data_IF_208982486908
#
_entry.id   IF_208982486908
#
_cell.length_a   1.000
_cell.length_b   1.000
_cell.length_c   1.000
_cell.angle_alpha   90.00
_cell.angle_beta   90.00
_cell.angle_gamma   90.00
#
_symmetry.space_group_name_H-M   'P 1'
#
loop_
_entity.id
_entity.type
_entity.pdbx_description
1 polymer ?
#
# COMPACT_ATOMS: atom_id res chain seq x y z
N UNK A 1 -2.99 5.08 -27.52
CA UNK A 1 -3.54 4.12 -26.73
C UNK A 1 -3.97 4.18 -25.60
N UNK A 2 -4.81 3.65 -25.56
CA UNK A 2 -5.52 3.63 -23.90
C UNK A 2 -4.46 2.41 -23.08
N UNK A 3 -3.50 2.95 -21.98
CA UNK A 3 -3.10 2.30 -21.47
C UNK A 3 -4.10 1.75 -20.75
N UNK A 4 -4.32 0.23 -20.26
CA UNK A 4 -5.43 -0.08 -19.49
C UNK A 4 -5.01 0.15 -18.02
N UNK A 5 -6.22 1.07 -17.29
CA UNK A 5 -6.05 1.14 -15.83
C UNK A 5 -5.49 -0.04 -15.44
N UNK A 6 -4.77 0.19 -14.72
CA UNK A 6 -4.03 -0.78 -13.37
C UNK A 6 -5.63 -0.67 -12.28
N UNK A 7 -6.30 -1.92 -12.05
CA UNK A 7 -7.09 -2.12 -10.93
C UNK A 7 -6.49 -2.97 -9.79
N UNK A 8 -6.37 -2.50 -9.07
CA UNK A 8 -5.85 -3.25 -7.14
C UNK A 8 -7.16 -4.10 -6.66
N UNK A 9 -7.17 -4.74 -6.27
CA UNK A 9 -8.18 -5.62 -5.95
C UNK A 9 -7.84 -6.36 -4.12
N UNK A 10 -8.93 -6.41 -3.41
CA UNK A 10 -8.93 -6.30 -2.17
C UNK A 10 -9.79 -7.24 -1.86
N UNK A 11 -9.85 -8.25 -1.05
CA UNK A 11 -10.70 -9.06 -0.22
C UNK A 11 -10.38 -9.31 1.09
N UNK A 12 -10.81 -10.05 2.15
CA UNK A 12 -10.59 -10.39 3.24
C UNK A 12 -10.82 -9.97 4.63
N UNK A 13 -10.06 -10.05 5.39
CA UNK A 13 -9.59 -9.49 6.80
C UNK A 13 -9.74 -7.55 6.43
N UNK A 14 -10.10 -6.58 7.04
CA UNK A 14 -10.33 -5.31 7.01
C UNK A 14 -10.13 -4.64 8.24
N UNK A 15 -10.15 -5.12 8.99
CA UNK A 15 -10.12 -4.37 11.07
C UNK A 15 -9.11 -3.61 11.32
N UNK A 16 -8.08 -3.97 10.48
CA UNK A 16 -6.73 -2.90 10.63
C UNK A 16 -6.33 -1.94 9.67
N UNK A 17 -7.31 -1.98 8.58
CA UNK A 17 -7.70 -1.20 7.21
C UNK A 17 -6.62 -1.85 6.12
N UNK A 18 -6.23 -3.19 6.29
CA UNK A 18 -5.12 -3.86 5.37
C UNK A 18 -5.95 -3.87 4.05
N UNK A 19 -7.10 -3.61 3.84
CA UNK A 19 -7.64 -3.45 2.42
C UNK A 19 -7.79 -2.22 1.82
N UNK A 20 -7.31 -0.84 2.63
CA UNK A 20 -7.41 0.02 1.56
C UNK A 20 -8.54 0.72 1.23
N UNK A 21 -9.49 0.32 1.37
CA UNK A 21 -11.12 0.73 1.19
C UNK A 21 -11.80 1.73 1.23
N UNK A 22 -10.74 2.70 2.13
CA UNK A 22 -11.33 3.96 3.13
C UNK A 22 -11.99 3.28 4.12
N UNK A 23 -12.52 1.56 4.75
CA UNK A 23 -13.45 1.64 5.85
C UNK A 23 -12.86 0.06 6.56
N UNK A 24 -12.59 -0.22 7.48
CA UNK A 24 -12.27 -0.89 7.90
C UNK A 24 -13.03 -2.28 8.59
N UNK A 25 -13.74 -2.45 7.28
CA UNK A 25 -14.43 -3.00 6.91
C UNK A 25 -14.06 -4.39 5.79
N UNK A 26 -14.20 -5.79 7.09
CA UNK A 26 -13.50 -6.84 5.95
C UNK A 26 -14.98 -7.29 4.35
N UNK A 27 -13.90 -7.38 3.49
CA UNK A 27 -14.83 -8.10 2.21
C UNK A 27 -15.28 -9.76 1.78
N UNK A 28 -15.73 -10.00 1.86
CA UNK A 28 -15.91 -11.72 1.65
C UNK A 28 -15.47 -11.75 0.32
N UNK A 29 -15.83 -11.12 -1.16
CA UNK A 29 -15.75 -10.40 -2.30
C UNK A 29 -14.88 -10.09 -2.65
N UNK A 30 -14.56 -9.81 -3.65
CA UNK A 30 -13.33 -8.49 -4.62
C UNK A 30 -13.66 -7.70 -4.78
N UNK A 31 -13.17 -6.55 -4.33
CA UNK A 31 -13.46 -4.76 -4.28
C UNK A 31 -11.90 -4.07 -4.47
N UNK A 32 -12.27 -3.04 -5.26
CA UNK A 32 -11.62 -2.51 -6.15
C UNK A 32 -10.75 -0.81 -5.18
N UNK A 33 -9.42 -0.75 -4.64
CA UNK A 33 -8.61 0.31 -4.17
C UNK A 33 -8.95 1.49 -4.95
N UNK A 34 -10.17 2.33 -4.87
CA UNK A 34 -10.33 3.10 -5.49
C UNK A 34 -9.14 4.28 -5.20
N UNK A 35 -8.86 4.28 -4.22
CA UNK A 35 -7.32 5.15 -4.03
C UNK A 35 -6.58 4.95 -4.57
N UNK A 36 -5.83 3.95 -5.27
CA UNK A 36 -4.71 3.71 -6.14
C UNK A 36 -5.18 3.50 -7.84
N UNK A 37 -6.32 3.52 -8.21
CA UNK A 37 -6.70 4.18 -9.65
C UNK A 37 -6.11 5.28 -10.05
N UNK A 38 -5.62 6.07 -9.90
CA UNK A 38 -4.68 7.47 -10.65
C UNK A 38 -3.51 7.00 -10.87
N UNK A 39 -2.79 5.86 -10.56
CA UNK A 39 -1.73 5.29 -9.96
C UNK A 39 -1.10 4.14 -11.22
N UNK A 40 -0.22 4.18 -11.69
CA UNK A 40 0.34 3.32 -12.57
C UNK A 40 0.99 1.70 -11.15
N UNK A 41 0.32 1.26 -10.37
CA UNK A 41 0.83 0.68 -9.74
C UNK A 41 1.18 -0.73 -11.00
N UNK A 42 2.56 -1.14 -10.41
CA UNK A 42 3.24 -2.80 -11.03
C UNK A 42 2.90 -3.84 -10.06
N UNK A 43 3.50 -3.31 -8.84
CA UNK A 43 3.65 -4.54 -7.83
C UNK A 43 2.60 -4.09 -6.68
N UNK A 44 2.16 -4.81 -5.85
CA UNK A 44 1.25 -5.20 -4.33
C UNK A 44 2.15 -6.48 -3.50
N UNK A 45 2.17 -5.77 -2.24
CA UNK A 45 3.08 -7.02 -1.24
C UNK A 45 1.67 -6.77 0.01
N UNK A 46 1.24 -7.81 0.38
CA UNK A 46 0.51 -7.88 1.69
C UNK A 46 1.54 -8.40 2.81
N UNK A 47 1.41 -7.78 3.74
CA UNK A 47 2.22 -8.30 5.23
C UNK A 47 1.09 -8.88 6.52
N UNK A 48 1.28 -8.90 7.31
CA UNK A 48 0.17 -8.99 7.91
C UNK A 48 -0.91 -8.93 8.86
N UNK A 49 -0.76 -7.40 8.41
CA UNK A 49 -2.02 -6.53 8.91
C UNK A 49 -1.99 -5.31 7.77
N UNK A 50 -0.99 -5.05 7.09
CA UNK A 50 -0.47 -4.03 6.52
C UNK A 50 -0.51 -4.63 4.98
N UNK A 51 -0.28 -3.19 4.12
CA UNK A 51 -0.06 -3.42 2.80
C UNK A 51 0.35 -2.58 2.20
N UNK A 52 1.63 -2.88 1.15
CA UNK A 52 1.72 -2.38 0.06
C UNK A 52 1.57 -1.83 -1.38
N UNK A 53 1.72 -0.99 -1.90
CA UNK A 53 1.99 -1.15 -3.64
C UNK A 53 3.36 0.25 -3.96
N UNK A 54 3.26 -0.74 -5.17
CA UNK A 54 4.82 0.14 -6.20
C UNK A 54 4.30 0.46 -6.97
N UNK A 55 4.66 1.61 -7.83
CA UNK A 55 4.68 2.51 -9.03
C UNK A 55 5.21 2.11 -9.88
N UNK A 56 4.88 1.84 -11.62
CA UNK A 56 5.75 2.09 -12.22
C UNK A 56 7.27 3.11 -12.41
N UNK A 57 7.09 4.35 -11.71
CA UNK A 57 7.30 5.55 -11.40
C UNK A 57 8.48 5.35 -10.03
N UNK A 58 7.94 4.21 -9.59
CA UNK A 58 9.03 3.91 -7.88
C UNK A 58 7.91 4.45 -6.77
N UNK A 59 6.88 5.07 -7.33
CA UNK A 59 6.36 5.55 -5.77
C UNK A 59 5.87 4.61 -5.29
N UNK A 60 5.84 4.46 -3.97
CA UNK A 60 5.39 3.59 -2.68
C UNK A 60 4.31 4.06 -2.28
N UNK A 61 3.54 3.40 -1.87
CA UNK A 61 1.77 3.01 -0.98
C UNK A 61 1.88 2.33 0.38
N UNK A 62 1.72 2.51 1.66
CA UNK A 62 1.37 1.67 2.29
C UNK A 62 -0.12 2.42 3.34
N UNK A 63 -0.64 1.10 3.87
CA UNK A 63 -1.96 1.66 4.64
C UNK A 63 -2.20 -0.19 5.35
N UNK A 64 -2.73 0.02 6.69
CA UNK A 64 -3.25 -0.93 7.00
C UNK A 64 -2.59 -0.34 8.89
N UNK A 65 -2.07 -1.60 9.68
CA UNK A 65 -2.08 -1.01 11.18
C UNK A 65 -0.33 -0.33 11.23
N UNK A 66 -0.54 0.33 12.28
CA UNK A 66 0.67 1.44 11.96
C UNK A 66 1.25 1.39 13.57
N UNK A 67 1.02 0.55 14.40
CA UNK A 67 1.39 0.50 15.99
C UNK A 67 3.29 0.56 16.40
N UNK A 68 3.40 0.45 15.36
CA UNK A 68 5.07 0.12 14.98
C UNK A 68 5.73 1.12 14.33
N UNK A 69 4.94 1.91 13.45
CA UNK A 69 5.49 3.00 12.29
C UNK A 69 5.94 2.00 10.85
N UNK A 70 5.59 0.99 10.97
CA UNK A 70 5.91 0.27 9.69
C UNK A 70 5.12 0.73 8.21
N UNK A 71 4.34 1.66 8.47
CA UNK A 71 4.02 1.97 7.06
C UNK A 71 4.99 3.47 6.74
N UNK A 72 6.15 3.92 7.85
CA UNK A 72 6.84 4.76 7.34
C UNK A 72 6.65 6.17 7.28
N UNK A 73 5.15 6.59 7.91
CA UNK A 73 5.08 8.18 7.39
C UNK A 73 4.45 8.25 9.03
N UNK A 74 4.07 9.65 9.10
CA UNK A 74 3.45 10.11 10.36
C UNK A 74 1.84 9.21 10.84
N UNK A 75 1.79 8.83 11.68
CA UNK A 75 0.65 8.70 11.54
C UNK A 75 -0.36 9.16 11.77
N UNK A 76 -2.13 9.09 11.35
CA UNK A 76 -2.45 9.75 12.02
C UNK A 76 -3.39 9.19 13.07
N UNK A 77 -4.04 7.67 12.89
CA UNK A 77 -4.58 7.06 13.60
C UNK A 77 -3.41 5.35 14.02
N UNK A 78 -4.23 4.84 15.12
CA UNK A 78 -3.43 3.48 14.88
C UNK A 78 -3.75 2.57 13.91
N UNK A 79 -4.78 2.96 12.73
CA UNK A 79 -4.78 1.83 11.51
C UNK A 79 -5.03 2.91 10.54
N UNK A 80 -4.51 2.66 9.32
CA UNK A 80 -4.60 4.09 7.95
C UNK A 80 -5.36 3.02 7.20
N UNK A 81 -6.70 3.39 6.93
CA UNK A 81 -7.24 2.30 5.86
C UNK A 81 -7.70 3.17 4.05
N UNK A 82 -6.48 4.55 4.22
CA UNK A 82 -6.27 4.61 2.63
C UNK A 82 -4.87 4.59 2.24
N UNK A 83 -4.45 3.75 1.13
CA UNK A 83 -3.16 4.21 0.65
C UNK A 83 -2.54 5.45 0.52
N UNK A 84 -1.96 5.83 1.76
CA UNK A 84 -0.26 6.59 1.64
C UNK A 84 0.48 6.54 1.17
N UNK A 85 1.10 7.64 0.33
CA UNK A 85 2.51 8.17 -0.13
C UNK A 85 3.41 8.13 1.32
N UNK A 86 4.66 7.21 0.80
CA UNK A 86 5.48 6.97 1.95
C UNK A 86 6.63 8.32 1.38
N UNK A 87 6.04 9.79 1.46
CA UNK A 87 6.42 10.90 0.85
C UNK A 87 8.01 10.94 1.41
N UNK A 88 8.93 10.65 2.47
CA UNK A 88 10.14 10.18 2.77
C UNK A 88 11.13 9.86 1.61
N UNK A 89 10.38 8.73 0.97
CA UNK A 89 11.06 8.08 -0.37
C UNK A 89 10.40 8.86 -1.40
N UNK A 90 10.15 10.03 -1.87
CA UNK A 90 9.75 10.54 -3.03
C UNK A 90 10.42 10.69 -4.27
N UNK A 91 12.02 11.18 -3.59
CA UNK A 91 13.29 11.11 -4.36
C UNK A 91 14.19 9.76 -4.47
N UNK A 92 13.21 8.62 -4.15
CA UNK A 92 13.78 7.34 -4.30
C UNK A 92 12.84 6.64 -4.98
N UNK A 93 13.75 5.85 -6.61
CA UNK A 93 12.80 4.75 -7.31
C UNK A 93 13.22 3.78 -6.51
N UNK A 94 11.88 3.10 -6.40
CA UNK A 94 11.57 1.83 -5.14
C UNK A 94 11.45 1.28 -6.76
N UNK A 95 12.39 -0.27 -6.86
CA UNK A 95 11.90 -0.57 -7.27
C UNK A 95 11.54 -2.35 -7.20
N UNK A 96 11.38 -2.57 -5.66
CA UNK A 96 11.18 -4.28 -4.83
C UNK A 96 11.00 -3.15 -3.36
N UNK A 97 9.89 -4.08 -2.74
CA UNK A 97 9.34 -3.87 -1.38
C UNK A 97 9.51 -5.05 -0.77
N UNK A 98 9.30 -5.03 0.97
CA UNK A 98 8.79 -6.38 1.27
C UNK A 98 8.16 -5.56 3.10
N UNK A 99 7.14 -6.03 3.36
CA UNK A 99 6.77 -5.90 4.51
C UNK A 99 5.79 -6.80 5.00
N UNK A 100 6.65 -7.15 6.84
CA UNK A 100 6.39 -7.69 7.67
C UNK A 100 5.11 -7.08 8.49
N UNK A 101 5.30 -8.11 9.74
CA UNK A 101 4.39 -7.32 10.19
C UNK A 101 4.76 -6.67 11.57
N UNK A 102 6.05 -6.40 11.66
CA UNK A 102 7.09 -5.14 12.24
C UNK A 102 7.84 -4.82 11.53
N UNK A 103 8.24 -4.72 10.26
CA UNK A 103 8.65 -4.00 9.61
C UNK A 103 8.92 -3.94 7.89
N UNK A 104 9.60 -3.04 6.85
CA UNK A 104 9.53 -3.00 6.14
C UNK A 104 10.79 -2.49 5.14
N UNK A 105 11.05 -3.65 4.48
CA UNK A 105 12.07 -3.37 3.69
C UNK A 105 12.14 -2.77 1.85
N UNK A 106 12.90 -2.16 1.28
CA UNK A 106 13.16 -2.26 0.13
C UNK A 106 14.48 -1.96 -0.66
N UNK A 107 14.22 -1.67 -1.87
CA UNK A 107 15.10 -1.81 -2.86
C UNK A 107 15.59 -0.85 -3.50
N UNK A 108 16.00 0.57 -4.14
CA UNK A 108 15.46 1.07 -4.99
C UNK A 108 16.56 1.07 -6.19
N UNK A 109 16.67 1.69 -7.29
CA UNK A 109 17.00 1.36 -8.41
C UNK A 109 18.55 1.13 -8.71
N UNK A 110 18.92 1.34 -7.78
CA UNK A 110 20.68 1.36 -7.70
C UNK A 110 20.91 0.08 -6.65
N UNK A 111 20.24 -0.52 -5.96
CA UNK A 111 20.58 -2.12 -5.42
C UNK A 111 20.72 -1.83 -4.02
#
# INVERSE_FOLDING_TARGET
>A
QMVSATSIIAWGAGEDGQLGIGTNEEKEWACVVEALEPYSVCSVVSGSRNSLAVCDDGTMFTWGWNQRGTLGHPPETKTENIPSQVKALANVKITQAAIGGWHCLAVDDQG
#
